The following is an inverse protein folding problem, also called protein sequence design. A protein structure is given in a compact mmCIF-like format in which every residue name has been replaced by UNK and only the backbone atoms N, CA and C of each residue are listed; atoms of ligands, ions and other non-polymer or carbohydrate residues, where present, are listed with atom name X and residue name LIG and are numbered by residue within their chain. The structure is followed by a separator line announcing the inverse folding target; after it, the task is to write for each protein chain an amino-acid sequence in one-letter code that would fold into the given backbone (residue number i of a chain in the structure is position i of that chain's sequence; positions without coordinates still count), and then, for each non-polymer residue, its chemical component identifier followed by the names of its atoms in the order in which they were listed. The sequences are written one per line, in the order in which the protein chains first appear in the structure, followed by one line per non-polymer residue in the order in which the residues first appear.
data_IF_685544065387
#
_entry.id   IF_685544065387
#
_cell.length_a   1.000
_cell.length_b   1.000
_cell.length_c   1.000
_cell.angle_alpha   90.00
_cell.angle_beta   90.00
_cell.angle_gamma   90.00
#
_symmetry.space_group_name_H-M   'P 1'
#
loop_
_entity.id
_entity.type
_entity.pdbx_description
1 polymer ?
#
# COMPACT_ATOMS: atom_id res chain seq x y z
N UNK A 1 -11.35 37.26 45.31
CA UNK A 1 -11.65 36.19 44.09
C UNK A 1 -12.65 35.90 43.34
N UNK A 2 -12.74 36.34 42.09
CA UNK A 2 -13.77 36.68 41.53
C UNK A 2 -14.49 35.44 41.23
N UNK A 3 -16.04 35.60 41.05
CA UNK A 3 -16.90 34.33 41.14
C UNK A 3 -16.58 33.55 39.82
N UNK A 4 -16.60 32.35 40.18
CA UNK A 4 -16.73 31.47 38.44
C UNK A 4 -17.23 32.06 37.15
N UNK A 5 -18.37 32.89 37.82
CA UNK A 5 -19.38 33.49 36.41
C UNK A 5 -18.69 34.45 35.69
N UNK A 6 -18.20 34.82 36.92
CA UNK A 6 -17.55 36.40 36.34
C UNK A 6 -16.54 36.75 35.29
N UNK A 7 -15.60 35.24 35.80
CA UNK A 7 -14.42 34.73 34.83
C UNK A 7 -15.30 34.05 33.38
N UNK A 8 -16.19 33.46 33.70
CA UNK A 8 -16.62 32.95 32.42
C UNK A 8 -17.43 33.85 31.50
N UNK A 9 -18.12 34.92 32.15
CA UNK A 9 -18.10 36.22 31.26
C UNK A 9 -17.46 36.78 30.68
N UNK A 10 -16.11 37.22 31.69
CA UNK A 10 -15.34 37.93 31.17
C UNK A 10 -14.54 37.29 29.99
N UNK A 11 -14.69 35.74 30.02
CA UNK A 11 -13.67 34.78 29.12
C UNK A 11 -14.83 35.01 27.61
N UNK A 12 -16.06 35.00 27.69
CA UNK A 12 -16.69 35.00 26.50
C UNK A 12 -16.52 36.57 25.58
N UNK A 13 -16.40 37.59 26.66
CA UNK A 13 -16.32 39.52 26.53
C UNK A 13 -15.27 39.63 25.28
N UNK A 14 -13.58 38.50 26.06
CA UNK A 14 -12.68 38.32 25.09
C UNK A 14 -12.66 37.98 23.81
N UNK A 15 -13.12 37.15 24.01
CA UNK A 15 -13.78 36.13 22.50
C UNK A 15 -14.26 36.71 21.80
N UNK A 16 -15.63 37.32 22.22
CA UNK A 16 -16.36 38.71 21.45
C UNK A 16 -15.10 39.73 20.62
N UNK A 17 -14.49 40.23 21.17
CA UNK A 17 -13.69 41.25 20.82
C UNK A 17 -12.84 40.40 20.10
N UNK A 18 -12.02 39.62 20.19
CA UNK A 18 -10.89 38.81 19.10
C UNK A 18 -11.85 38.17 18.07
N UNK A 19 -13.14 37.64 17.84
CA UNK A 19 -14.04 37.41 16.87
C UNK A 19 -14.01 38.85 16.29
N UNK A 20 -14.27 40.21 16.58
CA UNK A 20 -14.58 41.52 16.24
C UNK A 20 -13.74 42.19 15.33
N UNK A 21 -12.36 41.80 16.03
CA UNK A 21 -10.90 42.06 15.57
C UNK A 21 -10.81 41.67 14.10
N UNK A 22 -10.92 39.76 14.14
CA UNK A 22 -10.61 39.39 13.12
C UNK A 22 -11.47 39.45 12.20
N UNK A 23 -12.94 40.20 12.09
CA UNK A 23 -14.01 40.42 11.30
C UNK A 23 -13.91 42.04 10.94
N UNK A 24 -12.47 42.57 11.55
CA UNK A 24 -12.60 43.95 11.17
C UNK A 24 -11.42 44.38 10.40
N UNK A 25 -10.62 43.49 10.42
CA UNK A 25 -8.95 43.12 9.76
C UNK A 25 -9.54 42.37 8.65
N UNK A 26 -10.25 41.47 8.55
CA UNK A 26 -10.90 40.82 6.75
C UNK A 26 -11.42 41.79 6.05
N UNK A 27 -11.98 42.52 6.73
CA UNK A 27 -13.20 43.54 6.22
C UNK A 27 -12.23 44.56 5.61
N UNK A 28 -10.88 45.06 5.90
CA UNK A 28 -9.95 45.96 6.03
C UNK A 28 -9.60 45.50 4.55
N UNK A 29 -8.90 44.20 4.56
CA UNK A 29 -8.77 43.49 3.31
C UNK A 29 -9.29 43.55 2.01
N UNK A 30 -10.61 43.13 2.56
CA UNK A 30 -11.62 42.90 1.90
C UNK A 30 -11.32 43.82 0.64
N UNK A 31 -11.58 45.81 1.68
CA UNK A 31 -12.18 46.71 1.01
C UNK A 31 -11.00 47.19 0.03
N UNK A 32 -9.27 46.47 0.81
CA UNK A 32 -8.21 47.22 -0.08
C UNK A 32 -7.77 46.27 -1.20
N UNK A 33 -8.74 44.72 -1.57
CA UNK A 33 -8.40 43.92 -2.66
C UNK A 33 -9.65 44.69 -3.52
N UNK A 34 -10.76 45.12 -3.43
CA UNK A 34 -11.62 45.87 -4.19
C UNK A 34 -11.39 47.21 -4.56
N UNK A 35 -11.03 48.03 -4.21
CA UNK A 35 -10.69 49.07 -4.34
C UNK A 35 -8.91 49.34 -5.72
N UNK A 36 -8.23 48.02 -4.82
CA UNK A 36 -6.75 48.18 -6.28
C UNK A 36 -7.24 46.94 -7.10
N UNK A 37 -8.62 46.56 -7.80
CA UNK A 37 -9.61 45.56 -8.58
C UNK A 37 -8.28 44.26 -8.42
N UNK A 38 -7.48 43.74 -7.09
CA UNK A 38 -6.77 42.37 -6.98
C UNK A 38 -7.40 41.16 -7.44
N UNK A 39 -7.28 40.66 -8.41
CA UNK A 39 -7.89 39.80 -9.63
C UNK A 39 -6.90 38.81 -10.03
N UNK A 40 -6.83 37.84 -9.73
CA UNK A 40 -5.82 36.31 -10.28
C UNK A 40 -7.12 35.43 -10.87
N UNK A 41 -7.23 35.61 -12.15
CA UNK A 41 -7.84 34.54 -13.29
C UNK A 41 -9.08 35.38 -12.87
N UNK A 42 -9.57 36.61 -13.04
CA UNK A 42 -10.81 36.98 -13.06
C UNK A 42 -11.53 36.94 -11.51
N UNK A 43 -10.90 36.25 -10.86
CA UNK A 43 -11.27 35.78 -9.36
C UNK A 43 -10.40 37.16 -8.34
N UNK A 44 -11.26 37.84 -7.63
CA UNK A 44 -11.16 38.71 -6.52
C UNK A 44 -10.17 38.03 -5.33
N UNK A 45 -9.03 38.38 -5.15
CA UNK A 45 -8.44 37.53 -4.14
C UNK A 45 -8.40 37.75 -2.83
N UNK A 46 -9.79 38.98 -2.64
CA UNK A 46 -10.05 39.01 -1.13
C UNK A 46 -11.15 37.44 -0.94
N UNK A 47 -11.34 36.96 -1.55
CA UNK A 47 -12.40 35.13 -0.97
C UNK A 47 -11.40 34.79 -0.16
N UNK A 48 -9.90 34.57 -0.78
CA UNK A 48 -9.38 34.29 0.01
C UNK A 48 -8.38 34.53 1.02
N UNK A 49 -8.01 35.91 1.03
CA UNK A 49 -7.19 36.41 2.13
C UNK A 49 -7.98 37.05 2.85
N UNK A 50 -9.40 37.69 2.78
CA UNK A 50 -9.22 38.51 3.73
C UNK A 50 -10.46 37.18 5.24
N UNK A 51 -10.43 36.00 4.76
CA UNK A 51 -10.82 35.38 5.73
C UNK A 51 -9.82 34.60 6.57
N UNK A 52 -8.59 34.22 5.74
CA UNK A 52 -7.54 34.26 6.83
C UNK A 52 -6.60 34.81 7.23
N UNK A 53 -7.10 36.06 6.64
CA UNK A 53 -6.37 37.20 7.64
C UNK A 53 -7.31 37.46 8.85
N UNK A 54 -8.57 37.47 8.51
CA UNK A 54 -9.32 37.40 9.96
C UNK A 54 -9.34 36.44 10.65
N UNK A 55 -9.56 34.92 10.64
CA UNK A 55 -8.54 33.95 11.10
C UNK A 55 -7.32 34.16 12.31
N UNK A 56 -6.49 34.58 11.34
CA UNK A 56 -5.40 35.04 12.12
C UNK A 56 -5.31 35.75 13.12
N UNK A 57 -5.75 37.02 12.66
CA UNK A 57 -6.25 38.33 13.89
C UNK A 57 -7.09 37.77 14.75
N UNK A 58 -7.99 37.36 14.76
CA UNK A 58 -8.56 36.24 15.57
C UNK A 58 -8.03 35.56 16.87
N UNK A 59 -7.23 34.69 16.10
CA UNK A 59 -6.33 33.91 17.00
C UNK A 59 -4.89 34.60 17.54
N UNK A 60 -3.98 35.56 16.75
CA UNK A 60 -3.54 36.56 17.84
C UNK A 60 -4.19 37.51 19.09
N UNK A 61 -5.31 37.98 18.59
CA UNK A 61 -5.77 38.60 19.44
C UNK A 61 -6.41 37.88 21.14
N UNK A 62 -7.27 36.64 20.44
CA UNK A 62 -7.49 35.80 21.26
C UNK A 62 -6.60 35.04 21.83
N UNK A 63 -5.13 34.62 21.44
CA UNK A 63 -3.88 34.29 22.39
C UNK A 63 -3.55 34.85 23.45
N UNK A 64 -3.57 36.27 22.78
CA UNK A 64 -3.11 37.43 24.04
C UNK A 64 -3.83 37.55 25.07
N UNK A 65 -4.96 37.60 24.85
CA UNK A 65 -6.25 37.89 25.54
C UNK A 65 -6.46 36.73 26.56
N UNK A 66 -6.59 35.96 25.84
CA UNK A 66 -7.21 34.78 27.00
C UNK A 66 -6.33 32.92 26.64
N UNK A 67 -5.25 33.45 26.23
CA UNK A 67 -4.13 32.40 26.20
C UNK A 67 -4.41 30.44 25.65
N UNK A 68 -5.70 31.33 24.97
CA UNK A 68 -6.50 30.08 24.27
C UNK A 68 -6.79 29.89 22.90
N UNK A 69 -7.01 29.39 21.64
CA UNK A 69 -7.08 29.31 20.58
C UNK A 69 -8.79 29.86 20.26
N UNK A 70 -9.29 30.51 19.87
CA UNK A 70 -10.94 30.61 19.66
C UNK A 70 -11.67 30.14 18.56
N UNK A 71 -9.95 29.31 17.67
CA UNK A 71 -10.90 28.14 16.22
C UNK A 71 -10.69 29.31 14.66
N UNK A 72 -10.52 30.33 15.22
CA UNK A 72 -10.76 31.20 13.93
C UNK A 72 -12.03 31.42 13.58
N UNK A 73 -13.52 32.00 14.16
CA UNK A 73 -14.29 31.62 13.98
C UNK A 73 -14.82 32.51 12.64
N UNK A 74 -13.21 33.54 12.43
CA UNK A 74 -14.00 34.94 11.90
C UNK A 74 -13.79 34.70 10.59
N UNK A 75 -12.92 33.74 10.44
CA UNK A 75 -12.70 33.40 8.94
C UNK A 75 -13.73 32.63 8.39
N UNK A 76 -13.94 31.47 8.97
CA UNK A 76 -15.58 31.15 8.35
C UNK A 76 -16.64 31.77 8.24
N UNK A 77 -17.08 32.48 9.32
CA UNK A 77 -18.40 33.83 8.79
C UNK A 77 -17.86 34.58 7.79
N UNK A 78 -16.10 35.09 7.70
CA UNK A 78 -16.32 36.03 6.83
C UNK A 78 -16.11 35.32 5.31
N UNK A 79 -15.47 33.62 5.37
CA UNK A 79 -15.63 32.88 3.90
C UNK A 79 -16.81 32.61 3.44
N UNK A 80 -18.04 32.30 4.57
CA UNK A 80 -19.41 32.40 4.05
C UNK A 80 -20.09 33.47 3.74
N UNK A 81 -19.87 34.95 4.08
CA UNK A 81 -20.37 35.95 3.82
C UNK A 81 -19.78 36.75 2.59
N UNK A 82 -18.36 36.11 2.17
CA UNK A 82 -17.93 36.44 1.15
C UNK A 82 -18.65 35.83 -0.19
N UNK A 83 -18.59 34.37 -0.13
CA UNK A 83 -18.84 33.08 -1.21
C UNK A 83 -20.49 33.44 -1.37
N UNK A 84 -21.20 33.43 0.12
CA UNK A 84 -22.22 33.66 -0.06
C UNK A 84 -22.70 34.89 -0.87
N UNK A 85 -22.30 35.88 -0.94
CA UNK A 85 -22.38 37.23 -1.57
C UNK A 85 -22.10 36.60 -2.83
N UNK A 86 -20.94 36.48 -2.99
CA UNK A 86 -20.41 36.03 -4.76
C UNK A 86 -21.78 35.22 -5.56
N UNK A 87 -22.20 34.18 -4.70
CA UNK A 87 -23.31 33.45 -5.22
C UNK A 87 -24.35 33.94 -5.25
N UNK A 88 -25.47 34.88 -4.78
CA UNK A 88 -26.62 35.43 -4.42
C UNK A 88 -26.39 36.78 -5.43
N UNK A 89 -25.17 37.27 -5.63
CA UNK A 89 -25.29 38.69 -6.62
C UNK A 89 -24.50 38.47 -7.58
N UNK A 90 -24.74 38.47 -8.99
CA UNK A 90 -24.56 37.81 -10.22
C UNK A 90 -23.12 38.96 -10.61
N UNK A 91 -23.37 40.25 -9.91
CA UNK A 91 -22.29 40.87 -10.54
C UNK A 91 -20.62 40.55 -10.57
N UNK A 92 -20.30 39.47 -9.83
CA UNK A 92 -19.25 38.59 -9.87
C UNK A 92 -19.29 37.02 -9.89
N UNK A 93 -20.03 36.75 -10.86
CA UNK A 93 -20.18 35.25 -10.71
C UNK A 93 -18.80 34.03 -9.91
N UNK A 94 -19.24 33.91 -8.89
CA UNK A 94 -18.01 33.30 -8.51
C UNK A 94 -17.80 31.52 -9.28
N UNK A 95 -17.27 31.16 -10.14
CA UNK A 95 -17.11 30.21 -10.96
C UNK A 95 -16.36 28.96 -10.15
N UNK A 96 -17.48 27.68 -9.62
CA UNK A 96 -16.47 26.61 -8.77
C UNK A 96 -15.40 26.46 -9.81
N UNK A 97 -14.46 26.64 -9.37
CA UNK A 97 -12.93 26.17 -10.23
C UNK A 97 -11.73 26.40 -9.29
N UNK A 98 -10.89 25.72 -9.23
CA UNK A 98 -9.59 25.21 -8.67
C UNK A 98 -9.07 26.14 -7.17
N UNK A 99 -9.45 27.18 -7.87
CA UNK A 99 -9.07 28.52 -7.25
C UNK A 99 -9.87 28.24 -5.54
N UNK A 100 -11.49 28.26 -5.66
CA UNK A 100 -12.53 28.10 -5.02
C UNK A 100 -12.02 26.88 -3.97
N UNK A 101 -12.19 26.13 -4.72
CA UNK A 101 -12.26 24.95 -3.99
C UNK A 101 -10.60 24.90 -3.26
N UNK A 102 -9.40 25.72 -3.92
CA UNK A 102 -7.85 25.74 -3.07
C UNK A 102 -8.44 26.37 -1.94
N UNK A 103 -8.69 27.60 -2.11
CA UNK A 103 -9.39 28.84 -1.05
C UNK A 103 -9.82 27.82 0.06
N UNK A 104 -11.15 26.86 -0.02
CA UNK A 104 -12.04 26.28 0.96
C UNK A 104 -11.01 25.35 1.76
N UNK A 105 -10.01 24.71 0.89
CA UNK A 105 -8.88 24.10 1.74
C UNK A 105 -7.98 24.46 2.39
N UNK A 106 -7.54 25.78 2.03
CA UNK A 106 -6.32 26.84 3.09
C UNK A 106 -7.41 27.05 3.88
N UNK A 107 -8.62 27.59 4.24
CA UNK A 107 -9.63 28.00 5.35
C UNK A 107 -9.86 26.78 6.35
N UNK A 108 -10.14 25.73 5.75
CA UNK A 108 -10.22 24.73 6.40
C UNK A 108 -9.00 24.37 7.32
N UNK A 109 -7.83 24.14 6.63
CA UNK A 109 -6.29 24.30 7.10
C UNK A 109 -6.50 25.00 8.04
N UNK A 110 -6.88 26.72 8.22
CA UNK A 110 -6.33 27.88 9.23
C UNK A 110 -7.57 27.24 10.37
N UNK A 111 -9.00 27.07 10.24
CA UNK A 111 -9.71 26.50 11.22
C UNK A 111 -9.47 25.23 12.00
N UNK A 112 -9.81 24.43 11.16
CA UNK A 112 -8.72 22.87 11.75
C UNK A 112 -7.42 22.02 11.13
N UNK A 113 -6.53 22.84 11.96
CA UNK A 113 -4.67 22.14 11.21
C UNK A 113 -4.96 20.44 11.56
N UNK A 114 -5.40 19.79 12.22
CA UNK A 114 -5.49 18.44 12.84
C UNK A 114 -6.45 17.86 11.93
N UNK A 115 -7.59 18.22 11.53
CA UNK A 115 -8.34 17.68 10.47
C UNK A 115 -7.88 17.18 9.09
N UNK A 116 -7.50 18.79 8.70
CA UNK A 116 -7.17 19.03 7.27
C UNK A 116 -5.84 17.53 6.67
N UNK A 117 -4.96 17.81 8.03
CA UNK A 117 -3.45 17.03 7.74
C UNK A 117 -4.02 15.53 7.81
N UNK A 118 -4.83 14.61 8.29
CA UNK A 118 -5.70 13.69 8.44
C UNK A 118 -5.72 13.45 6.73
N UNK A 119 -7.05 14.46 6.29
CA UNK A 119 -7.01 14.07 5.29
C UNK A 119 -6.18 14.51 4.15
N UNK A 120 -5.26 14.97 4.17
CA UNK A 120 -4.14 15.02 3.43
C UNK A 120 -3.37 14.03 3.32
N UNK A 121 -3.17 13.15 4.61
CA UNK A 121 -2.42 11.82 4.81
C UNK A 121 -3.23 10.55 3.88
N UNK A 122 -4.45 11.02 4.55
CA UNK A 122 -5.16 10.06 3.85
C UNK A 122 -5.60 9.91 2.21
N UNK A 123 -5.36 10.80 1.74
CA UNK A 123 -5.20 11.09 0.03
C UNK A 123 -3.80 10.67 -0.71
N UNK A 124 -3.24 11.48 0.16
CA UNK A 124 -1.67 10.74 0.02
C UNK A 124 -1.60 9.16 -0.22
N UNK A 125 -1.58 8.44 0.91
CA UNK A 125 -1.78 7.00 1.08
C UNK A 125 -2.85 6.37 -0.08
N UNK A 126 -4.24 6.94 -0.52
CA UNK A 126 -4.70 6.27 -1.35
C UNK A 126 -4.14 6.85 -2.61
N UNK A 127 -3.42 7.90 -3.28
CA UNK A 127 -2.62 8.12 -4.28
C UNK A 127 -1.44 6.96 -4.17
N UNK A 128 -0.88 6.56 -3.03
CA UNK A 128 0.04 5.92 -3.40
C UNK A 128 -0.56 4.29 -3.61
N UNK A 129 -1.41 3.94 -2.70
CA UNK A 129 -2.44 2.99 -3.06
C UNK A 129 -2.56 2.88 -4.73
N UNK A 130 -3.36 3.46 -5.47
CA UNK A 130 -3.29 3.49 -6.80
C UNK A 130 -2.09 3.58 -7.70
N UNK A 131 -1.10 4.08 -7.28
CA UNK A 131 0.35 3.96 -8.38
C UNK A 131 0.69 2.52 -7.92
N UNK A 132 0.94 1.80 -6.51
CA UNK A 132 1.04 0.28 -6.53
C UNK A 132 0.58 -0.40 -7.04
N UNK A 133 -0.84 -0.11 -7.19
CA UNK A 133 -1.72 -1.23 -8.07
C UNK A 133 -1.53 -1.23 -9.27
N UNK A 134 -1.01 -0.03 -10.06
CA UNK A 134 -1.12 0.68 -10.93
C UNK A 134 0.95 0.00 -11.54
N UNK A 135 1.29 0.09 -11.00
CA UNK A 135 2.68 -0.83 -10.83
C UNK A 135 2.42 -2.15 -11.14
N UNK A 136 1.67 -2.80 -10.04
CA UNK A 136 1.72 -4.27 -10.43
C UNK A 136 0.92 -4.83 -11.74
N UNK A 137 0.04 -3.94 -12.40
CA UNK A 137 -0.35 -4.16 -13.51
C UNK A 137 0.32 -4.09 -14.41
N UNK A 138 1.39 -2.88 -15.14
CA UNK A 138 2.61 -2.96 -15.54
C UNK A 138 3.98 -3.98 -15.60
N UNK A 139 4.02 -4.26 -13.96
CA UNK A 139 4.61 -6.01 -14.05
C UNK A 139 4.08 -6.74 -14.29
N UNK A 140 2.47 -6.95 -14.93
CA UNK A 140 2.23 -8.43 -15.35
C UNK A 140 2.38 -8.14 -17.07
N UNK A 141 2.17 -6.74 -17.58
CA UNK A 141 2.99 -6.51 -18.77
C UNK A 141 4.03 -6.99 -19.08
N UNK A 142 4.65 -6.85 -18.41
CA UNK A 142 6.58 -6.09 -18.45
C UNK A 142 6.87 -7.64 -18.28
N UNK A 143 6.40 -8.91 -17.24
CA UNK A 143 7.07 -9.82 -16.81
C UNK A 143 6.01 -11.16 -17.37
N UNK A 144 6.07 -11.32 -18.38
CA UNK A 144 5.28 -12.50 -18.98
C UNK A 144 6.19 -13.50 -18.01
N UNK A 145 5.12 -13.94 -16.65
CA UNK A 145 5.86 -15.17 -16.34
C UNK A 145 5.76 -16.09 -16.66
N UNK A 146 7.59 -16.82 -17.17
CA UNK A 146 7.60 -17.37 -18.27
C UNK A 146 7.38 -18.74 -17.81
N UNK A 147 6.59 -19.21 -16.74
CA UNK A 147 5.99 -20.78 -16.33
C UNK A 147 4.62 -20.32 -16.21
N UNK A 148 3.54 -20.93 -17.02
CA UNK A 148 2.59 -20.89 -16.74
C UNK A 148 2.50 -22.22 -15.80
N UNK A 149 1.60 -21.82 -14.51
CA UNK A 149 1.28 -23.04 -13.59
C UNK A 149 0.71 -24.84 -14.07
N UNK A 150 1.24 -25.37 -13.27
CA UNK A 150 1.29 -26.53 -13.90
C UNK A 150 0.05 -26.64 -12.63
N UNK A 151 -1.23 -27.17 -13.55
CA UNK A 151 -2.23 -27.75 -12.36
C UNK A 151 -2.34 -29.34 -11.30
N UNK A 152 -2.13 -29.90 -10.27
CA UNK A 152 -1.66 -30.63 -9.33
C UNK A 152 -2.99 -32.09 -10.27
N UNK A 153 -4.06 -31.64 -10.60
CA UNK A 153 -5.10 -32.36 -11.96
C UNK A 153 -4.46 -32.90 -13.04
N UNK A 154 -3.46 -31.82 -13.04
CA UNK A 154 -2.95 -32.36 -14.79
C UNK A 154 -1.71 -33.33 -14.91
N UNK A 155 -1.08 -33.41 -13.65
CA UNK A 155 0.00 -33.85 -13.26
C UNK A 155 -0.08 -35.63 -13.55
N UNK A 156 0.58 -36.01 -13.92
CA UNK A 156 0.82 -38.01 -13.98
C UNK A 156 1.50 -38.34 -12.78
N UNK A 157 0.74 -39.27 -12.12
CA UNK A 157 1.23 -39.76 -10.90
C UNK A 157 1.81 -40.95 -10.95
N UNK A 158 1.00 -41.49 -12.22
CA UNK A 158 1.85 -42.86 -12.08
C UNK A 158 3.30 -43.21 -12.48
N UNK A 159 4.61 -42.05 -12.48
CA UNK A 159 5.97 -41.95 -12.93
C UNK A 159 6.12 -43.09 -12.68
N UNK A 160 7.61 -43.62 -12.71
CA UNK A 160 8.54 -44.54 -11.95
C UNK A 160 9.92 -43.78 -12.72
N UNK A 161 10.68 -43.81 -12.12
CA UNK A 161 12.04 -43.24 -12.07
C UNK A 161 12.89 -44.11 -13.09
N UNK A 162 13.80 -43.71 -13.76
CA UNK A 162 14.57 -44.67 -14.46
C UNK A 162 15.80 -44.54 -13.84
N UNK A 163 16.16 -43.57 -13.25
CA UNK A 163 17.64 -43.61 -12.65
C UNK A 163 17.36 -43.75 -10.85
N UNK A 164 18.42 -44.22 -9.80
CA UNK A 164 18.28 -44.52 -8.70
C UNK A 164 18.93 -42.59 -8.22
N UNK A 165 17.49 -42.50 -7.16
CA UNK A 165 17.52 -41.67 -6.50
C UNK A 165 17.43 -41.57 -4.66
N UNK A 166 18.43 -40.91 -4.36
CA UNK A 166 19.01 -41.14 -3.02
C UNK A 166 18.66 -39.73 -2.02
N UNK A 167 18.10 -39.89 -1.13
CA UNK A 167 17.76 -38.17 0.06
C UNK A 167 19.40 -38.20 0.52
N UNK A 168 20.41 -39.31 0.50
CA UNK A 168 21.85 -39.19 0.77
C UNK A 168 22.63 -39.91 0.40
N UNK A 169 23.49 -39.52 0.61
CA UNK A 169 24.81 -40.38 -0.32
C UNK A 169 24.42 -41.89 0.28
N UNK A 170 24.48 -42.90 -0.04
CA UNK A 170 24.79 -44.15 0.04
C UNK A 170 26.02 -44.69 0.01
N UNK A 171 26.73 -45.66 0.55
CA UNK A 171 27.92 -46.39 0.66
C UNK A 171 28.19 -46.68 -0.86
N UNK A 172 28.46 -46.73 -1.79
CA UNK A 172 28.51 -47.16 -3.02
C UNK A 172 29.71 -46.21 -3.55
N UNK A 173 30.84 -46.64 -4.04
CA UNK A 173 31.37 -45.83 -4.71
C UNK A 173 31.25 -45.54 -5.37
N UNK A 174 31.33 -44.23 -5.63
CA UNK A 174 30.84 -43.09 -7.19
C UNK A 174 31.89 -43.05 -8.18
N UNK A 175 31.91 -43.63 -9.41
CA UNK A 175 32.48 -43.32 -10.61
C UNK A 175 32.72 -41.80 -10.81
N UNK A 176 32.02 -41.54 -10.99
CA UNK A 176 32.14 -39.70 -11.50
C UNK A 176 30.98 -38.82 -10.91
N UNK A 177 31.41 -37.74 -10.63
CA UNK A 177 30.56 -36.67 -10.35
C UNK A 177 29.99 -35.80 -11.56
N UNK A 178 29.03 -35.63 -12.35
CA UNK A 178 28.76 -34.21 -13.13
C UNK A 178 28.13 -33.39 -12.39
N UNK A 179 27.96 -33.15 -11.15
CA UNK A 179 27.59 -31.61 -10.57
C UNK A 179 26.54 -31.57 -10.09
N UNK A 180 25.89 -30.37 -9.63
CA UNK A 180 24.48 -30.07 -9.27
C UNK A 180 23.53 -30.08 -10.46
N UNK A 181 22.37 -30.77 -10.11
CA UNK A 181 21.06 -31.10 -10.77
C UNK A 181 19.90 -30.23 -10.17
N UNK A 182 19.38 -29.24 -11.03
CA UNK A 182 18.05 -28.39 -10.51
C UNK A 182 16.80 -28.27 -11.34
N UNK A 183 15.98 -28.52 -10.59
CA UNK A 183 14.61 -28.52 -11.56
C UNK A 183 13.95 -27.59 -10.53
N UNK A 184 13.05 -26.41 -11.09
CA UNK A 184 11.82 -25.87 -10.60
C UNK A 184 10.70 -25.31 -11.26
N UNK A 185 9.68 -25.36 -10.54
CA UNK A 185 8.53 -25.35 -11.12
C UNK A 185 7.10 -24.82 -10.65
N UNK A 186 6.19 -23.99 -11.21
CA UNK A 186 4.90 -23.43 -10.07
C UNK A 186 3.72 -24.48 -10.79
N UNK A 187 3.09 -24.78 -9.16
CA UNK A 187 2.44 -25.40 -9.25
C UNK A 187 0.89 -24.78 -8.75
N UNK A 188 0.24 -24.98 -9.37
CA UNK A 188 -1.57 -24.48 -8.78
C UNK A 188 -1.78 -25.60 -7.98
N UNK A 189 -2.16 -24.99 -6.62
CA UNK A 189 -3.12 -26.26 -6.26
C UNK A 189 -4.81 -25.69 -6.03
N UNK A 190 -5.61 -26.39 -6.18
CA UNK A 190 -7.00 -26.07 -6.94
C UNK A 190 -7.66 -25.87 -5.74
N UNK A 191 -7.52 -26.96 -4.59
CA UNK A 191 -8.66 -26.94 -3.20
C UNK A 191 -7.94 -26.19 -2.36
N UNK A 192 -6.77 -25.02 -2.13
CA UNK A 192 -6.32 -24.25 -1.44
C UNK A 192 -6.96 -23.47 -0.77
N UNK A 193 -7.40 -23.16 0.53
CA UNK A 193 -7.83 -22.27 1.05
C UNK A 193 -7.14 -20.88 1.85
N UNK A 194 -8.27 -19.51 1.62
CA UNK A 194 -7.31 -18.81 1.76
C UNK A 194 -6.45 -18.56 3.28
N UNK A 195 -6.63 -19.35 4.04
CA UNK A 195 -5.53 -19.85 5.06
C UNK A 195 -4.29 -20.62 5.07
N UNK A 196 -4.27 -21.17 4.04
CA UNK A 196 -3.51 -22.15 3.41
C UNK A 196 -2.06 -21.66 2.74
N UNK A 197 -1.82 -20.78 3.51
CA UNK A 197 -0.53 -19.78 3.03
C UNK A 197 0.66 -20.62 3.50
N UNK A 198 2.17 -21.19 2.86
CA UNK A 198 3.06 -21.56 3.34
C UNK A 198 3.81 -20.61 4.18
N UNK A 199 3.46 -21.09 5.38
CA UNK A 199 4.70 -20.07 6.26
C UNK A 199 5.84 -20.12 6.39
N UNK A 200 6.66 -19.96 5.30
CA UNK A 200 7.88 -19.93 5.14
C UNK A 200 9.16 -21.06 5.28
N UNK A 201 9.76 -20.75 4.61
CA UNK A 201 11.31 -22.46 4.47
C UNK A 201 11.49 -22.77 5.64
N UNK A 202 11.64 -24.12 6.29
CA UNK A 202 12.29 -25.09 7.14
C UNK A 202 11.19 -25.44 7.70
N UNK A 203 9.93 -25.16 7.32
CA UNK A 203 8.64 -26.21 8.11
C UNK A 203 9.03 -27.61 8.80
N UNK A 204 9.26 -28.29 9.85
CA UNK A 204 9.14 -29.80 9.84
C UNK A 204 7.73 -30.25 9.18
N UNK A 205 7.71 -31.62 9.25
CA UNK A 205 6.27 -32.42 8.15
C UNK A 205 4.85 -31.99 9.12
N UNK A 206 5.35 -31.99 10.52
CA UNK A 206 4.18 -31.75 11.22
C UNK A 206 2.98 -30.37 10.71
N UNK A 207 4.18 -29.36 10.48
CA UNK A 207 3.10 -28.51 10.27
C UNK A 207 2.76 -28.00 9.18
N UNK A 208 2.82 -29.26 8.09
CA UNK A 208 2.12 -28.79 6.73
C UNK A 208 0.71 -29.64 6.79
N UNK A 209 0.01 -29.97 8.13
CA UNK A 209 -1.16 -30.18 8.60
C UNK A 209 -2.11 -29.49 7.99
N UNK A 210 -2.11 -28.05 7.40
CA UNK A 210 -3.02 -27.61 6.73
C UNK A 210 -3.67 -27.48 5.19
N UNK A 211 -2.61 -28.37 4.04
CA UNK A 211 -2.52 -28.34 2.95
C UNK A 211 -2.76 -29.86 2.92
N UNK A 212 -3.34 -30.21 1.40
CA UNK A 212 -3.51 -31.82 1.38
C UNK A 212 -1.97 -32.67 1.26
N UNK A 213 -1.54 -33.31 1.83
CA UNK A 213 -0.74 -34.42 1.68
C UNK A 213 -0.45 -35.20 0.57
N UNK A 214 -1.56 -34.98 -0.35
CA UNK A 214 -1.25 -35.84 -1.55
C UNK A 214 -1.07 -34.93 -3.21
N UNK A 215 -1.24 -33.80 -2.64
CA UNK A 215 -1.23 -32.56 -3.83
C UNK A 215 0.07 -32.40 -3.71
N UNK A 216 0.81 -32.28 -2.68
CA UNK A 216 2.70 -32.47 -2.41
C UNK A 216 3.46 -33.74 -2.52
N UNK A 217 2.40 -34.99 -2.69
CA UNK A 217 3.31 -35.93 -3.08
C UNK A 217 2.99 -36.03 -4.41
N UNK A 218 2.38 -35.12 -5.45
CA UNK A 218 2.36 -35.22 -7.08
C UNK A 218 3.01 -34.32 -7.18
N UNK A 219 3.00 -33.25 -6.53
CA UNK A 219 4.33 -31.99 -7.25
C UNK A 219 5.53 -32.38 -6.66
N UNK A 220 5.77 -33.34 -5.77
CA UNK A 220 6.97 -33.84 -5.62
C UNK A 220 7.41 -35.10 -6.29
N UNK A 221 6.63 -35.83 -7.03
CA UNK A 221 6.70 -36.76 -7.41
C UNK A 221 6.93 -36.14 -9.82
N UNK A 222 6.42 -35.02 -9.62
CA UNK A 222 6.78 -34.02 -10.61
C UNK A 222 7.70 -34.04 -10.99
N UNK A 223 8.05 -32.58 -10.00
CA UNK A 223 9.62 -32.05 -9.83
C UNK A 223 10.79 -32.66 -10.23
N UNK A 224 10.26 -34.36 -9.30
CA UNK A 224 11.88 -35.65 -9.36
C UNK A 224 11.77 -36.23 -10.71
N UNK A 225 10.54 -36.50 -11.64
CA UNK A 225 10.68 -36.54 -12.64
C UNK A 225 11.50 -35.85 -13.58
N UNK A 226 11.27 -34.07 -13.00
CA UNK A 226 11.78 -33.37 -13.75
C UNK A 226 13.71 -33.21 -13.52
N UNK A 227 14.02 -33.42 -12.52
CA UNK A 227 15.11 -33.31 -11.76
C UNK A 227 15.88 -35.00 -12.31
N UNK A 228 15.47 -35.37 -12.66
CA UNK A 228 15.72 -36.90 -13.42
C UNK A 228 16.05 -36.75 -15.45
N UNK A 229 14.95 -35.89 -15.70
CA UNK A 229 15.07 -35.37 -17.28
C UNK A 229 16.61 -34.63 -17.07
N UNK A 230 17.06 -33.57 -16.32
CA UNK A 230 18.25 -32.74 -16.65
C UNK A 230 19.81 -33.78 -15.96
N UNK A 231 19.07 -34.83 -14.83
CA UNK A 231 20.56 -35.89 -14.88
C UNK A 231 20.68 -36.83 -15.83
N UNK A 232 19.73 -37.11 -16.52
CA UNK A 232 20.09 -37.79 -17.79
C UNK A 232 20.34 -37.16 -18.87
N UNK A 233 20.12 -35.82 -19.32
CA UNK A 233 20.71 -34.87 -19.97
C UNK A 233 22.44 -35.28 -19.75
N UNK A 234 22.89 -35.40 -18.74
CA UNK A 234 24.88 -34.96 -18.36
C UNK A 234 25.11 -36.81 -18.79
N UNK A 235 23.89 -37.51 -18.68
CA UNK A 235 24.71 -39.14 -18.75
C UNK A 235 24.84 -39.74 -17.57
N UNK A 236 24.00 -39.03 -16.09
CA UNK A 236 24.10 -39.59 -15.10
C UNK A 236 23.52 -41.11 -14.78
N UNK A 237 23.59 -41.66 -13.90
CA UNK A 237 22.56 -42.50 -13.37
C UNK A 237 21.99 -42.88 -12.44
N UNK A 238 22.57 -41.72 -11.62
CA UNK A 238 21.68 -41.57 -9.83
C UNK A 238 21.98 -40.16 -9.70
N UNK A 239 21.25 -40.17 -8.40
CA UNK A 239 20.94 -38.31 -7.54
C UNK A 239 21.28 -38.53 -6.68
N UNK A 240 22.12 -38.04 -5.83
CA UNK A 240 21.92 -38.17 -4.39
C UNK A 240 22.30 -36.62 -3.89
N UNK A 241 21.90 -36.90 -2.61
CA UNK A 241 21.39 -35.78 -1.69
C UNK A 241 20.79 -34.93 -1.73
N UNK A 242 19.40 -35.60 -2.39
CA UNK A 242 18.25 -34.37 -3.08
C UNK A 242 17.64 -33.49 -1.76
N UNK A 243 17.16 -32.64 -2.29
CA UNK A 243 16.72 -31.44 -1.47
C UNK A 243 15.29 -30.59 -2.42
N UNK A 244 14.25 -30.36 -1.31
CA UNK A 244 13.32 -29.97 -2.16
C UNK A 244 13.17 -28.85 -1.34
N UNK A 245 12.89 -27.77 -1.73
CA UNK A 245 12.11 -26.65 -1.20
C UNK A 245 11.02 -25.94 -1.77
N UNK A 246 9.97 -25.25 -1.52
CA UNK A 246 8.73 -25.07 -1.19
C UNK A 246 8.44 -23.52 -1.25
N UNK A 247 8.03 -22.40 -2.16
CA UNK A 247 8.00 -21.18 -1.61
C UNK A 247 6.89 -20.94 -2.33
N UNK A 248 5.81 -19.57 -1.41
CA UNK A 248 4.65 -18.87 -2.14
C UNK A 248 5.23 -18.22 -3.86
N UNK A 249 4.49 -17.82 -4.37
CA UNK A 249 5.16 -17.67 -5.60
C UNK A 249 4.19 -16.02 -6.07
N UNK A 250 2.73 -15.84 -5.85
CA UNK A 250 2.66 -14.97 -5.88
C UNK A 250 1.90 -14.22 -5.31
N UNK A 251 1.21 -13.02 -5.33
CA UNK A 251 0.37 -12.31 -4.27
C UNK A 251 -0.99 -12.75 -4.24
N UNK A 252 -1.49 -13.76 -5.02
CA UNK A 252 -3.02 -14.01 -5.60
C UNK A 252 -3.42 -14.81 -4.06
N UNK A 253 -4.70 -14.94 -3.69
CA UNK A 253 -5.02 -15.73 -2.13
C UNK A 253 -5.98 -16.47 -3.14
N UNK A 254 -5.98 -18.10 -2.80
CA UNK A 254 -4.44 -18.73 -2.05
C UNK A 254 -3.05 -18.11 -2.91
N UNK A 255 -1.95 -17.99 -2.84
CA UNK A 255 -0.75 -18.24 -3.61
C UNK A 255 -0.51 -19.22 -4.42
N UNK A 256 0.22 -19.03 -5.55
CA UNK A 256 0.79 -20.67 -6.17
C UNK A 256 2.18 -20.75 -5.31
N UNK A 257 2.42 -22.37 -5.86
CA UNK A 257 3.83 -22.72 -4.97
C UNK A 257 4.44 -23.11 -5.98
N UNK A 258 6.12 -22.64 -5.71
CA UNK A 258 6.97 -22.55 -6.61
C UNK A 258 7.49 -24.34 -5.56
N UNK A 259 7.57 -25.20 -6.61
CA UNK A 259 8.87 -26.15 -5.87
C UNK A 259 10.05 -26.62 -6.53
N UNK A 260 10.92 -26.63 -5.84
CA UNK A 260 12.46 -26.78 -6.19
C UNK A 260 12.74 -27.71 -5.88
N UNK A 261 13.43 -28.90 -6.89
CA UNK A 261 14.65 -29.76 -6.27
C UNK A 261 16.14 -29.65 -6.83
N UNK A 262 16.83 -30.16 -6.18
CA UNK A 262 18.17 -30.32 -6.13
C UNK A 262 19.03 -31.60 -5.66
N UNK A 263 19.84 -31.91 -6.26
CA UNK A 263 20.73 -32.81 -5.73
C UNK A 263 22.01 -33.02 -7.02
N UNK A 264 23.14 -33.83 -6.09
CA UNK A 264 24.28 -34.15 -6.93
C UNK A 264 24.04 -35.16 -8.53
N UNK A 265 24.41 -34.95 -9.53
CA UNK A 265 23.91 -36.23 -10.33
C UNK A 265 25.66 -36.90 -10.54
N UNK A 266 25.47 -37.94 -10.35
CA UNK A 266 26.54 -39.07 -10.58
C UNK A 266 26.55 -40.29 -11.40
N UNK A 267 27.67 -40.91 -11.85
CA UNK A 267 27.18 -42.36 -12.11
C UNK A 267 27.95 -43.38 -11.47
N UNK A 268 27.48 -44.25 -10.79
CA UNK A 268 27.88 -45.37 -9.60
C UNK A 268 27.68 -46.63 -11.26
N UNK A 269 29.34 -47.54 -10.70
CA UNK A 269 29.09 -48.05 -11.57
C UNK A 269 28.26 -49.64 -11.44
N UNK A 270 27.83 -50.27 -12.71
CA UNK A 270 26.84 -50.88 -12.57
C UNK A 270 26.54 -52.27 -11.57
N UNK A 271 27.61 -52.15 -11.32
CA UNK A 271 27.76 -53.89 -10.28
C UNK A 271 27.58 -53.64 -9.17
N UNK A 272 26.91 -52.46 -8.66
CA UNK A 272 26.38 -51.77 -7.53
C UNK A 272 25.34 -51.59 -7.76
N UNK A 273 24.55 -51.38 -8.46
CA UNK A 273 22.90 -51.01 -9.03
C UNK A 273 22.22 -52.36 -8.99
#
# INVERSE_FOLDING_TARGET
MKSEKEKLTTDYFWLAISIISGLFAGMLITLFCIRHHLRIFGVGIDIFIAPVVAGFVETLVSNFTRKKSSGAISAIILFFVTNGIGWLFPSQPLSFNIFTVGGFILMLQAAFPLIMNYILISIFLLFTYILGWGGSIIESFIHKTDKTPVTVSEIDDTYKTRIHIFNSKPDIPIKEYHGLVFAEDVIEFEDKGHRDIIQYMGSTQENKNLLKYNDYAVARKYILHNLEEEALKINANSIIDVQFEYTNYNQQIPPDVVIAAYGMAVTFEEKYL
#
